data_IF_661592296793
#
_entry.id   IF_661592296793
#
_cell.length_a   1.000
_cell.length_b   1.000
_cell.length_c   1.000
_cell.angle_alpha   90.00
_cell.angle_beta   90.00
_cell.angle_gamma   90.00
#
_symmetry.space_group_name_H-M   'P 1'
#
loop_
_entity.id
_entity.type
_entity.pdbx_description
1 polymer ?
#
# COMPACT_ATOMS: atom_id res chain seq x y z
N UNK A 1 -3.30 -4.39 37.47
CA UNK A 1 -3.69 -5.38 36.97
C UNK A 1 -3.47 -5.15 34.93
N UNK A 2 -2.49 -5.92 34.43
CA UNK A 2 -1.51 -5.36 32.95
C UNK A 2 -2.94 -5.79 32.10
N UNK A 3 -2.52 -4.98 31.37
CA UNK A 3 -3.46 -4.70 29.85
C UNK A 3 -2.15 -4.91 28.79
N UNK A 4 -0.95 -5.30 29.03
CA UNK A 4 0.37 -5.57 27.78
C UNK A 4 0.45 -7.40 28.03
N UNK A 5 -0.30 -8.01 27.10
CA UNK A 5 -0.78 -9.15 26.77
C UNK A 5 -1.42 -9.03 25.48
N UNK A 6 -0.97 -7.96 24.19
CA UNK A 6 -1.45 -8.37 23.22
C UNK A 6 0.00 -9.22 22.39
N UNK A 7 0.06 -10.30 22.41
CA UNK A 7 0.67 -11.43 21.74
C UNK A 7 -0.86 -12.23 20.95
N UNK A 8 -1.49 -11.53 20.70
CA UNK A 8 -2.27 -12.35 19.67
C UNK A 8 -2.60 -12.04 17.99
N UNK A 9 -0.88 -11.96 17.48
CA UNK A 9 -0.79 -11.73 16.46
C UNK A 9 -1.49 -13.03 15.80
N UNK A 10 -2.59 -12.97 15.10
CA UNK A 10 -3.57 -13.96 14.90
C UNK A 10 -2.93 -14.62 13.74
N UNK A 11 -3.34 -16.26 13.86
CA UNK A 11 -3.06 -17.10 13.10
C UNK A 11 -3.61 -17.22 11.94
N UNK A 12 -3.82 -15.85 11.41
CA UNK A 12 -4.77 -16.15 10.30
C UNK A 12 -3.49 -16.52 9.19
N UNK A 13 -4.53 -18.00 8.56
CA UNK A 13 -3.52 -18.70 7.54
C UNK A 13 -3.47 -17.79 6.50
N UNK A 14 -2.01 -17.31 5.75
CA UNK A 14 -1.63 -16.48 4.77
C UNK A 14 -2.08 -17.46 3.17
N UNK A 15 -2.94 -17.59 2.21
CA UNK A 15 -3.57 -18.62 1.55
C UNK A 15 -2.37 -18.55 0.71
N UNK A 16 -2.25 -19.69 0.21
CA UNK A 16 -1.16 -20.08 -0.90
C UNK A 16 -1.64 -19.43 -2.24
N UNK A 17 -1.83 -18.28 -2.41
CA UNK A 17 -2.37 -17.77 -3.60
C UNK A 17 -1.59 -16.89 -4.29
N UNK A 18 -1.66 -16.19 -5.41
CA UNK A 18 -0.73 -14.95 -6.00
C UNK A 18 -1.01 -13.69 -4.86
N UNK A 19 -0.58 -12.88 -4.64
CA UNK A 19 -0.66 -11.63 -4.18
C UNK A 19 -0.01 -10.44 -4.35
N UNK A 20 -0.44 -9.10 -4.45
CA UNK A 20 0.27 -7.84 -5.40
C UNK A 20 0.02 -7.00 -3.86
N UNK A 21 0.82 -5.91 -4.08
CA UNK A 21 0.58 -4.59 -4.02
C UNK A 21 -0.20 -3.93 -5.25
N UNK A 22 -0.72 -3.03 -5.15
CA UNK A 22 -1.02 -2.16 -5.45
C UNK A 22 -0.79 -0.72 -5.04
N UNK A 23 0.49 -0.16 -5.38
CA UNK A 23 0.67 1.30 -5.31
C UNK A 23 -0.27 2.78 -5.95
N UNK A 24 -0.67 2.99 -5.64
CA UNK A 24 -2.22 3.93 -6.26
C UNK A 24 -1.06 5.66 -6.26
N UNK A 25 -0.91 6.17 -7.03
CA UNK A 25 -0.51 7.82 -7.25
C UNK A 25 -1.67 8.29 -7.28
N UNK A 26 -1.48 10.13 -7.02
CA UNK A 26 -2.42 11.05 -6.70
C UNK A 26 -2.12 11.60 -8.67
N UNK A 27 -2.83 11.60 -9.37
CA UNK A 27 -2.67 12.34 -10.32
C UNK A 27 -2.26 13.64 -10.16
N UNK A 28 -3.56 14.55 -9.48
CA UNK A 28 -3.74 15.96 -9.58
C UNK A 28 -2.69 16.63 -9.55
N UNK A 29 -1.26 15.79 -8.67
CA UNK A 29 -0.10 16.27 -8.35
C UNK A 29 0.55 16.79 -9.14
N UNK A 30 0.44 15.86 -10.60
CA UNK A 30 1.15 15.96 -11.83
C UNK A 30 2.85 15.56 -11.63
N UNK A 31 2.90 14.85 -10.92
CA UNK A 31 4.65 14.29 -10.42
C UNK A 31 5.13 13.96 -12.12
N UNK A 32 6.70 14.43 -12.07
CA UNK A 32 7.38 13.90 -13.15
C UNK A 32 7.74 11.90 -12.85
N UNK A 33 7.95 11.72 -13.78
CA UNK A 33 8.63 10.16 -13.94
C UNK A 33 9.28 9.53 -12.84
N UNK A 34 10.37 10.45 -12.69
CA UNK A 34 11.30 10.20 -11.91
C UNK A 34 11.00 10.40 -10.09
N UNK A 35 9.94 11.24 -10.34
CA UNK A 35 9.62 11.48 -8.80
C UNK A 35 8.41 10.09 -8.26
N UNK A 36 7.79 9.89 -9.13
CA UNK A 36 6.58 9.21 -8.96
C UNK A 36 7.78 7.70 -8.70
N UNK A 37 8.77 7.27 -9.76
CA UNK A 37 9.43 6.07 -9.25
C UNK A 37 10.11 6.05 -7.93
N UNK A 38 10.52 7.03 -7.45
CA UNK A 38 11.07 7.43 -6.47
C UNK A 38 9.75 7.41 -4.83
N UNK A 39 8.72 7.76 -5.32
CA UNK A 39 7.87 8.02 -4.27
C UNK A 39 7.58 6.14 -4.51
N UNK A 40 7.19 5.51 -5.54
CA UNK A 40 6.53 4.62 -5.40
C UNK A 40 7.51 3.27 -4.81
N UNK A 41 9.11 3.78 -4.98
CA UNK A 41 10.11 2.96 -4.35
C UNK A 41 10.08 3.19 -2.34
N UNK A 42 10.07 4.41 -2.46
CA UNK A 42 9.35 4.52 -0.92
C UNK A 42 8.90 3.93 -0.07
N UNK A 43 7.38 3.99 -0.94
CA UNK A 43 6.43 3.20 -0.13
C UNK A 43 6.98 1.44 -0.16
N UNK A 44 7.40 1.24 -1.52
CA UNK A 44 7.71 -0.61 -1.32
C UNK A 44 8.78 -0.69 -0.08
N UNK A 45 9.44 0.10 0.27
CA UNK A 45 10.60 -0.36 1.29
C UNK A 45 10.06 0.16 2.51
N UNK A 46 8.99 0.55 2.83
CA UNK A 46 7.95 0.82 3.78
C UNK A 46 7.10 -0.59 3.96
N UNK A 47 7.10 -0.58 3.19
CA UNK A 47 5.79 -2.08 2.93
C UNK A 47 6.91 -2.91 3.69
N UNK A 48 8.06 -3.37 3.07
CA UNK A 48 9.01 -4.19 3.18
C UNK A 48 9.53 -3.91 4.66
N UNK A 49 9.78 -2.63 4.98
CA UNK A 49 9.98 -2.96 6.48
C UNK A 49 9.52 -3.13 7.76
N UNK A 50 8.06 -2.90 7.15
CA UNK A 50 6.71 -2.57 8.03
C UNK A 50 5.99 -4.31 8.42
N UNK A 51 6.54 -4.94 7.37
CA UNK A 51 5.72 -6.60 7.37
C UNK A 51 6.75 -7.31 7.95
N UNK A 52 8.13 -7.20 7.87
CA UNK A 52 9.06 -7.55 8.36
C UNK A 52 9.41 -7.73 10.05
N UNK A 53 8.85 -6.22 10.40
CA UNK A 53 8.71 -6.06 11.87
C UNK A 53 7.13 -6.68 12.45
N UNK A 54 5.95 -6.82 11.64
CA UNK A 54 4.65 -7.16 12.29
C UNK A 54 4.09 -8.07 11.25
N UNK A 55 4.54 -8.92 10.27
CA UNK A 55 3.74 -9.80 9.36
C UNK A 55 5.12 -10.64 8.23
N UNK A 56 5.97 -10.86 9.03
CA UNK A 56 7.25 -11.71 8.52
C UNK A 56 6.70 -13.29 7.57
N UNK A 57 5.49 -13.91 7.58
CA UNK A 57 5.38 -14.70 6.74
C UNK A 57 4.65 -14.20 5.60
N UNK A 58 4.01 -13.01 5.87
CA UNK A 58 2.91 -12.37 4.77
C UNK A 58 4.19 -11.98 3.79
N UNK A 59 5.36 -11.21 4.18
CA UNK A 59 6.67 -10.83 3.62
C UNK A 59 7.43 -12.20 2.60
N UNK A 60 7.43 -13.54 2.90
CA UNK A 60 7.88 -14.01 2.68
C UNK A 60 6.97 -14.93 1.46
N UNK A 61 5.92 -14.69 2.26
CA UNK A 61 5.05 -15.48 1.26
C UNK A 61 4.50 -14.45 -0.34
N UNK A 62 4.73 -13.03 0.05
CA UNK A 62 4.89 -12.44 -1.25
C UNK A 62 5.96 -12.47 -2.46
N UNK A 63 7.05 -12.21 -1.61
CA UNK A 63 8.20 -12.20 -1.78
C UNK A 63 8.71 -13.25 -2.95
N UNK A 64 8.28 -14.60 -1.97
CA UNK A 64 8.66 -15.91 -2.89
C UNK A 64 7.95 -16.11 -4.06
N UNK A 65 6.72 -15.25 -4.23
CA UNK A 65 5.42 -15.28 -5.32
C UNK A 65 5.90 -14.05 -6.32
N UNK A 66 7.20 -13.52 -6.30
CA UNK A 66 7.54 -12.52 -7.23
C UNK A 66 7.27 -10.68 -6.80
N UNK A 67 6.32 -11.24 -5.43
CA UNK A 67 6.62 -9.70 -4.94
C UNK A 67 5.95 -8.88 -6.05
N UNK A 68 4.94 -8.64 -6.28
CA UNK A 68 4.04 -8.09 -7.49
C UNK A 68 3.79 -6.47 -7.37
N UNK A 69 3.94 -6.08 -7.82
CA UNK A 69 3.03 -4.34 -7.29
C UNK A 69 2.78 -3.79 -8.44
N UNK A 70 1.41 -3.47 -8.71
CA UNK A 70 0.67 -3.08 -9.74
C UNK A 70 0.72 -1.31 -9.72
N UNK A 71 1.17 -0.61 -10.31
CA UNK A 71 0.70 0.96 -9.99
C UNK A 71 -0.40 1.43 -11.29
N UNK A 72 -1.26 2.16 -10.21
CA UNK A 72 -2.43 2.46 -10.67
C UNK A 72 -1.78 4.48 -10.62
N UNK A 73 -3.33 5.21 -10.87
CA UNK A 73 -3.91 6.61 -10.49
C UNK A 73 -4.88 6.81 -9.62
N UNK A 74 -4.95 7.50 -9.14
CA UNK A 74 -6.42 8.02 -8.09
C UNK A 74 -6.46 9.46 -9.24
N UNK A 75 -7.53 9.94 -8.78
CA UNK A 75 -7.77 11.45 -9.56
C UNK A 75 -6.97 12.36 -8.74
N UNK A 76 -7.44 12.15 -7.59
CA UNK A 76 -6.78 13.43 -5.97
C UNK A 76 -6.50 12.65 -4.96
N UNK A 77 -6.29 13.63 -3.97
CA UNK A 77 -6.26 13.11 -2.59
C UNK A 77 -7.84 12.35 -2.36
N UNK A 78 -8.95 12.72 -2.66
CA UNK A 78 -10.35 12.77 -2.00
C UNK A 78 -10.43 11.17 -2.35
N UNK A 79 -10.23 10.80 -3.65
CA UNK A 79 -9.86 9.72 -3.62
C UNK A 79 -8.97 8.44 -2.76
N UNK A 80 -8.36 8.84 -2.98
CA UNK A 80 -6.81 8.38 -2.16
C UNK A 80 -7.15 8.00 -0.69
N UNK A 81 -8.06 9.23 -0.29
CA UNK A 81 -8.77 8.60 1.52
C UNK A 81 -10.12 7.73 1.50
N UNK A 82 -10.35 8.29 0.56
CA UNK A 82 -11.62 6.49 0.01
C UNK A 82 -10.97 5.45 -0.56
N UNK A 83 -10.38 5.49 -0.68
CA UNK A 83 -9.45 4.24 -1.58
C UNK A 83 -9.15 3.40 -0.09
N UNK A 84 -8.19 4.24 0.61
CA UNK A 84 -7.60 4.11 1.97
C UNK A 84 -8.75 3.24 3.14
N UNK A 85 -10.01 4.23 2.98
CA UNK A 85 -11.06 3.53 4.37
C UNK A 85 -12.07 2.65 3.94
N UNK A 86 -11.81 1.93 2.28
CA UNK A 86 -12.39 0.73 1.57
C UNK A 86 -11.42 -0.29 2.07
N UNK A 87 -10.09 -0.28 1.48
CA UNK A 87 -9.42 -1.01 1.92
C UNK A 87 -9.16 -1.54 3.41
N UNK A 88 -9.51 -0.48 4.59
CA UNK A 88 -9.50 -1.33 6.07
C UNK A 88 -10.27 -1.17 5.97
N UNK A 89 -11.97 -0.99 5.67
CA UNK A 89 -13.04 -2.19 5.66
C UNK A 89 -12.95 -3.67 5.33
N UNK A 90 -12.22 -3.54 4.24
CA UNK A 90 -11.81 -4.67 3.55
C UNK A 90 -10.85 -6.10 4.46
N UNK A 91 -10.19 -5.61 5.32
CA UNK A 91 -9.45 -5.98 6.39
C UNK A 91 -8.13 -5.80 5.41
N UNK A 92 -7.96 -4.60 4.49
CA UNK A 92 -6.40 -4.77 4.02
C UNK A 92 -5.40 -3.88 4.63
N UNK A 93 -4.34 -4.37 4.10
CA UNK A 93 -2.99 -3.42 4.96
C UNK A 93 -3.33 -2.18 3.77
N UNK A 94 -2.97 -1.00 4.10
CA UNK A 94 -2.88 0.17 3.76
C UNK A 94 -1.44 0.99 4.08
N UNK A 95 -0.70 2.06 3.02
CA UNK A 95 0.21 2.32 3.35
C UNK A 95 0.36 3.36 2.79
N UNK A 96 1.10 4.98 3.83
CA UNK A 96 0.67 5.79 2.76
C UNK A 96 2.36 6.85 2.80
N UNK A 97 2.92 7.53 1.88
CA UNK A 97 3.99 8.28 1.58
C UNK A 97 3.11 9.40 1.21
N UNK A 98 4.36 10.60 2.51
CA UNK A 98 3.71 12.26 1.97
C UNK A 98 5.09 12.73 1.65
N UNK A 99 5.16 14.10 0.69
CA UNK A 99 6.26 14.78 0.27
C UNK A 99 6.32 15.05 1.41
N UNK A 100 7.42 15.56 1.85
CA UNK A 100 7.91 16.34 3.28
C UNK A 100 8.25 17.79 3.27
N UNK A 101 7.54 18.32 1.95
CA UNK A 101 7.81 19.59 1.13
C UNK A 101 8.95 19.85 0.51
N UNK A 102 9.99 19.24 0.02
CA UNK A 102 11.26 19.53 -0.80
C UNK A 102 11.26 19.99 -2.45
N UNK A 103 9.83 19.86 -2.90
CA UNK A 103 9.55 20.13 -3.89
C UNK A 103 8.51 20.69 -4.64
N UNK A 104 7.80 21.33 -5.58
CA UNK A 104 6.69 21.72 -5.83
C UNK A 104 5.29 21.62 -5.80
N UNK A 105 5.18 20.23 -4.73
CA UNK A 105 3.89 19.99 -4.39
C UNK A 105 3.87 20.53 -2.89
N UNK A 106 2.73 21.09 -2.43
CA UNK A 106 1.73 21.30 -1.45
C UNK A 106 3.10 20.12 -0.57
N UNK A 107 3.39 21.14 0.97
CA UNK A 107 4.24 20.19 2.11
C UNK A 107 2.43 19.14 2.23
N UNK A 108 3.14 17.96 2.85
CA UNK A 108 2.36 17.46 3.15
C UNK A 108 1.59 16.34 2.96
N UNK A 109 1.38 16.51 1.14
CA UNK A 109 0.80 15.86 0.36
C UNK A 109 0.89 14.61 0.70
N UNK A 110 -0.20 13.99 0.29
CA UNK A 110 -0.08 12.33 0.24
C UNK A 110 -0.21 11.76 -1.43
N UNK A 111 1.17 11.34 -1.48
CA UNK A 111 1.76 11.48 -3.18
C UNK A 111 1.63 9.49 -3.47
N UNK A 112 1.56 8.85 -2.46
CA UNK A 112 0.81 7.04 -2.90
C UNK A 112 0.72 6.49 -2.29
N UNK A 113 -0.11 5.77 -1.87
CA UNK A 113 -0.75 4.53 -1.07
C UNK A 113 -0.42 3.10 -1.63
N UNK A 114 -0.27 2.60 -0.47
CA UNK A 114 -0.15 1.10 -1.17
C UNK A 114 -1.45 0.29 -0.50
N UNK A 115 -1.85 -0.43 -1.14
CA UNK A 115 -2.65 -1.76 -0.30
C UNK A 115 -2.35 -2.94 -0.90
N UNK A 116 -2.44 -4.13 -0.21
CA UNK A 116 -1.81 -5.20 0.52
C UNK A 116 -0.20 -4.83 0.99
N UNK A 117 0.64 -6.01 0.94
CA UNK A 117 0.52 -6.88 -0.24
C UNK A 117 -1.01 -7.81 0.25
N UNK A 118 -1.75 -8.68 -0.61
CA UNK A 118 -2.84 -9.51 -0.10
C UNK A 118 -3.09 -10.07 -1.29
N UNK A 119 -4.19 -11.56 -1.31
CA UNK A 119 -4.37 -12.06 -2.35
C UNK A 119 -5.17 -11.18 -3.45
N UNK A 120 -4.59 -11.45 -4.92
CA UNK A 120 -4.86 -10.36 -5.77
C UNK A 120 -6.25 -10.26 -5.73
N UNK A 121 -7.42 -11.27 -5.52
CA UNK A 121 -8.91 -11.17 -5.69
C UNK A 121 -9.05 -10.03 -4.52
N UNK A 122 -8.65 -10.17 -3.16
CA UNK A 122 -9.17 -9.20 -2.34
C UNK A 122 -8.78 -7.53 -2.78
N UNK A 123 -7.57 -7.43 -3.15
CA UNK A 123 -7.19 -6.34 -3.58
C UNK A 123 -8.15 -5.58 -5.02
N UNK A 124 -8.20 -6.46 -5.89
CA UNK A 124 -9.05 -5.81 -7.33
C UNK A 124 -10.44 -5.27 -6.56
N UNK A 125 -11.06 -6.17 -5.27
CA UNK A 125 -12.43 -5.90 -5.28
C UNK A 125 -11.84 -4.19 -4.87
N UNK A 126 -11.54 -3.72 -4.30
CA UNK A 126 -11.20 -2.35 -3.80
C UNK A 126 -10.25 -1.39 -4.88
N UNK A 127 -9.74 -1.84 -5.92
CA UNK A 127 -8.54 -1.53 -6.76
C UNK A 127 -9.03 -0.94 -8.62
N UNK A 128 -9.82 -2.46 -8.89
CA UNK A 128 -9.82 -2.84 -10.23
C UNK A 128 -10.59 -1.92 -10.78
N UNK A 129 -11.23 -0.91 -10.60
CA UNK A 129 -11.81 0.28 -11.39
C UNK A 129 -10.79 1.53 -11.75
N UNK A 130 -9.75 1.54 -11.03
CA UNK A 130 -8.52 2.52 -11.21
C UNK A 130 -7.85 2.45 -12.65
N UNK A 131 -7.61 3.06 -13.08
CA UNK A 131 -6.54 2.87 -14.40
C UNK A 131 -4.74 2.44 -13.88
N UNK A 132 -4.31 2.09 -15.22
CA UNK A 132 -2.82 1.74 -14.82
C UNK A 132 -2.24 3.86 -15.23
N UNK A 133 -1.06 3.86 -14.32
CA UNK A 133 -0.33 4.72 -13.75
C UNK A 133 0.05 5.63 -15.48
#
# INVERSE_FOLDING_TARGET
MAWWNRRREQTVPIPNVEHKLVCVVDASLKMGKGKIAAQVGHLCMEVALGLERNRPRLLQTWTRKGQAKVVLKALDSEEMHLLIDRAKEANLLTWSVRDAGRTQIPSGSMTVIGIGPAPVEQVDDVTSYLKLL
#
